data_IF_219724306980
#
_entry.id   IF_219724306980
#
_cell.length_a   1.000
_cell.length_b   1.000
_cell.length_c   1.000
_cell.angle_alpha   90.00
_cell.angle_beta   90.00
_cell.angle_gamma   90.00
#
_symmetry.space_group_name_H-M   'P 1'
#
loop_
_entity.id
_entity.type
_entity.pdbx_description
1 polymer ?
#
# COMPACT_ATOMS: atom_id res chain seq x y z
N UNK A 1 74.76 -3.41 -3.30
CA UNK A 1 73.94 -4.61 -3.53
C UNK A 1 72.46 -4.32 -2.75
N UNK A 2 71.77 -3.37 -3.04
CA UNK A 2 69.96 -3.47 -2.44
C UNK A 2 69.48 -3.44 -3.41
N UNK A 3 68.36 -4.39 -3.94
CA UNK A 3 67.52 -5.00 -4.67
C UNK A 3 66.43 -4.28 -3.89
N UNK A 4 65.17 -3.20 -3.76
CA UNK A 4 64.24 -2.69 -3.39
C UNK A 4 63.13 -3.49 -4.35
N UNK A 5 62.14 -4.16 -3.50
CA UNK A 5 61.07 -5.00 -4.59
C UNK A 5 60.02 -4.42 -3.79
N UNK A 6 59.24 -3.25 -4.46
CA UNK A 6 57.96 -3.10 -4.28
C UNK A 6 57.05 -4.41 -4.79
N UNK A 7 56.22 -4.41 -4.16
CA UNK A 7 55.15 -5.98 -4.50
C UNK A 7 54.08 -4.33 -4.55
N UNK A 8 53.50 -4.37 -5.66
CA UNK A 8 51.68 -3.68 -6.32
C UNK A 8 50.81 -4.97 -6.04
N UNK A 9 50.00 -5.02 -4.47
CA UNK A 9 48.96 -5.88 -4.78
C UNK A 9 47.91 -4.96 -5.03
N UNK A 10 47.28 -4.86 -6.36
CA UNK A 10 46.17 -4.85 -6.98
C UNK A 10 45.15 -5.34 -6.44
N UNK A 11 44.68 -4.97 -5.15
CA UNK A 11 43.31 -5.59 -4.96
C UNK A 11 41.58 -5.29 -5.72
N UNK A 12 41.35 -6.49 -5.95
CA UNK A 12 40.20 -6.46 -7.31
C UNK A 12 39.55 -6.33 -6.26
N UNK A 13 38.57 -5.11 -5.72
CA UNK A 13 37.08 -4.92 -5.27
C UNK A 13 36.22 -5.81 -6.33
N UNK A 14 35.90 -7.25 -5.88
CA UNK A 14 35.12 -7.77 -6.64
C UNK A 14 33.43 -6.84 -5.80
N UNK A 15 32.86 -5.76 -6.06
CA UNK A 15 31.84 -5.53 -5.43
C UNK A 15 30.39 -6.26 -5.93
N UNK A 16 30.07 -7.01 -5.32
CA UNK A 16 28.95 -8.35 -5.72
C UNK A 16 27.75 -6.77 -5.22
N UNK A 17 27.02 -6.41 -6.50
CA UNK A 17 25.63 -5.84 -6.27
C UNK A 17 25.08 -7.16 -6.25
N UNK A 18 24.66 -7.55 -4.88
CA UNK A 18 23.42 -8.16 -4.97
C UNK A 18 22.09 -7.84 -5.68
N UNK A 19 22.00 -8.28 -6.99
CA UNK A 19 20.65 -8.02 -7.98
C UNK A 19 19.46 -8.25 -6.70
N UNK A 20 18.49 -7.31 -6.43
CA UNK A 20 17.27 -6.82 -5.32
C UNK A 20 16.56 -8.13 -6.50
N UNK A 21 16.05 -8.97 -5.86
CA UNK A 21 15.34 -10.17 -6.01
C UNK A 21 13.95 -9.37 -6.16
N UNK A 22 12.91 -9.64 -7.28
CA UNK A 22 11.86 -9.42 -7.77
C UNK A 22 10.96 -9.63 -6.77
N UNK A 23 10.20 -8.50 -5.74
CA UNK A 23 9.24 -8.71 -5.20
C UNK A 23 8.17 -9.83 -5.38
N UNK A 24 7.92 -10.79 -4.79
CA UNK A 24 7.07 -12.02 -4.85
C UNK A 24 5.67 -11.92 -5.01
N UNK A 25 4.41 -11.82 -6.13
CA UNK A 25 3.40 -11.41 -6.60
C UNK A 25 2.41 -13.01 -6.30
N UNK A 26 1.31 -12.69 -5.51
CA UNK A 26 0.62 -13.70 -5.41
C UNK A 26 -1.11 -13.06 -6.03
N UNK A 27 -1.68 -13.89 -6.85
CA UNK A 27 -2.96 -14.24 -7.23
C UNK A 27 -4.04 -14.78 -6.46
N UNK A 28 -4.82 -14.53 -5.64
CA UNK A 28 -6.11 -14.44 -4.74
C UNK A 28 -7.32 -14.30 -5.65
N UNK A 29 -7.82 -15.76 -6.23
CA UNK A 29 -8.95 -15.78 -7.26
C UNK A 29 -10.04 -15.69 -6.23
N UNK A 30 -11.24 -14.95 -6.32
CA UNK A 30 -12.41 -15.04 -5.64
C UNK A 30 -13.48 -15.24 -6.17
N UNK A 31 -14.91 -15.40 -5.97
CA UNK A 31 -16.10 -15.73 -6.72
C UNK A 31 -16.40 -14.55 -7.52
N UNK A 32 -16.33 -13.18 -6.96
CA UNK A 32 -15.90 -11.90 -7.40
C UNK A 32 -15.00 -11.48 -8.11
N UNK A 33 -13.88 -12.01 -8.36
CA UNK A 33 -13.17 -11.63 -9.09
C UNK A 33 -11.37 -11.57 -8.54
N UNK A 34 -10.48 -11.23 -9.27
CA UNK A 34 -9.07 -11.92 -9.08
C UNK A 34 -8.66 -10.70 -8.66
N UNK A 35 -7.59 -10.89 -7.64
CA UNK A 35 -7.00 -9.44 -6.61
C UNK A 35 -5.30 -10.07 -6.84
N UNK A 36 -4.50 -8.99 -7.35
CA UNK A 36 -2.43 -9.64 -7.35
C UNK A 36 -2.96 -8.50 -6.21
N UNK A 37 -1.92 -8.92 -5.57
CA UNK A 37 -1.32 -8.44 -4.84
C UNK A 37 0.89 -8.44 -5.35
N UNK A 38 0.97 -7.83 -4.46
CA UNK A 38 3.22 -7.65 -4.94
C UNK A 38 3.18 -7.38 -3.23
N UNK A 39 3.74 -8.46 -2.54
CA UNK A 39 4.47 -8.32 -0.72
C UNK A 39 5.61 -7.06 -1.00
N UNK A 40 6.29 -6.95 -0.18
CA UNK A 40 7.35 -6.69 0.33
C UNK A 40 8.34 -6.82 1.08
N UNK A 41 9.16 -8.24 0.37
CA UNK A 41 9.49 -8.85 1.16
C UNK A 41 11.20 -8.26 1.73
N UNK A 42 11.37 -6.98 1.45
CA UNK A 42 12.74 -6.44 2.21
C UNK A 42 11.94 -5.48 3.40
N UNK A 43 11.29 -4.75 3.59
CA UNK A 43 10.69 -4.27 4.53
C UNK A 43 9.61 -4.64 5.00
N UNK A 44 8.91 -6.81 5.19
CA UNK A 44 8.32 -7.22 5.39
C UNK A 44 8.28 -8.74 5.62
N UNK A 45 9.60 -9.04 5.68
CA UNK A 45 10.32 -9.98 5.21
C UNK A 45 9.98 -11.51 6.21
N UNK A 46 9.34 -11.08 7.40
CA UNK A 46 8.57 -12.39 8.47
C UNK A 46 7.29 -12.44 7.80
N UNK A 47 6.48 -11.43 7.45
CA UNK A 47 5.31 -11.54 7.22
C UNK A 47 5.05 -12.21 6.21
N UNK A 48 5.74 -11.69 4.73
CA UNK A 48 5.70 -11.86 3.16
C UNK A 48 5.79 -13.90 3.27
N UNK A 49 7.20 -13.98 4.20
CA UNK A 49 7.01 -15.20 3.74
C UNK A 49 6.17 -16.52 4.93
N UNK A 50 5.50 -15.68 5.62
CA UNK A 50 4.38 -16.71 6.31
C UNK A 50 2.92 -16.38 5.51
N UNK A 51 2.96 -15.45 5.12
CA UNK A 51 1.43 -15.81 3.73
C UNK A 51 2.31 -16.39 2.74
N UNK A 52 3.54 -16.44 2.09
CA UNK A 52 3.93 -17.23 0.97
C UNK A 52 3.35 -18.85 1.59
N UNK A 53 3.70 -19.16 2.59
CA UNK A 53 3.89 -20.32 3.25
C UNK A 53 2.39 -20.73 3.31
N UNK A 54 1.42 -19.92 3.65
CA UNK A 54 -0.33 -20.29 3.37
C UNK A 54 -0.75 -20.35 2.05
N UNK A 55 0.01 -19.52 1.30
CA UNK A 55 -0.31 -19.85 0.07
C UNK A 55 0.00 -20.80 -1.15
N UNK A 56 1.14 -21.33 -0.54
CA UNK A 56 1.96 -22.30 -1.20
C UNK A 56 1.27 -23.72 -0.58
N UNK A 57 0.98 -23.74 0.52
CA UNK A 57 0.14 -25.11 1.24
C UNK A 57 -1.39 -24.73 0.68
N UNK A 58 -1.56 -24.30 0.12
CA UNK A 58 -3.39 -23.88 -0.24
C UNK A 58 -4.33 -23.80 0.68
N UNK A 59 -4.02 -22.95 1.54
CA UNK A 59 -5.01 -22.91 3.13
C UNK A 59 -5.77 -22.29 2.76
N UNK A 60 -5.67 -21.25 1.69
CA UNK A 60 -6.23 -20.13 0.92
C UNK A 60 -7.57 -20.42 0.59
N UNK A 61 -7.40 -21.56 0.26
CA UNK A 61 -9.01 -22.22 -0.52
C UNK A 61 -9.79 -22.43 0.21
N UNK A 62 -11.20 -21.73 -0.09
CA UNK A 62 -12.22 -21.85 0.43
C UNK A 62 -12.69 -21.40 1.68
N UNK A 63 -11.38 -20.61 2.00
CA UNK A 63 -11.60 -19.23 2.95
C UNK A 63 -12.59 -18.56 2.60
N UNK A 64 -13.18 -17.58 3.42
CA UNK A 64 -14.11 -16.26 2.98
C UNK A 64 -13.35 -15.16 3.20
N UNK A 65 -13.49 -13.78 2.97
CA UNK A 65 -13.30 -12.37 3.77
C UNK A 65 -14.36 -12.02 4.65
N UNK A 66 -14.26 -12.65 5.64
CA UNK A 66 -15.34 -12.71 6.83
C UNK A 66 -15.69 -11.60 7.95
N UNK A 67 -15.02 -10.49 7.40
CA UNK A 67 -16.00 -9.13 7.88
C UNK A 67 -14.93 -8.00 6.88
N UNK A 68 -16.33 -7.34 6.76
CA UNK A 68 -16.25 -6.23 5.32
C UNK A 68 -16.78 -5.11 6.02
N UNK A 69 -15.79 -4.29 6.17
CA UNK A 69 -16.02 -2.81 6.63
C UNK A 69 -16.17 -1.92 5.28
N UNK A 70 -17.33 -1.48 4.75
CA UNK A 70 -17.32 0.21 3.65
C UNK A 70 -16.53 1.12 4.27
N UNK A 71 -15.79 1.92 3.86
CA UNK A 71 -14.57 2.89 4.43
C UNK A 71 -13.53 2.98 5.61
N UNK A 72 -13.32 1.09 5.35
CA UNK A 72 -12.14 0.53 6.55
C UNK A 72 -11.13 -0.46 5.91
N UNK A 73 -11.84 -1.71 5.65
CA UNK A 73 -10.78 -2.71 5.19
C UNK A 73 -11.83 -3.97 5.04
N UNK A 74 -11.45 -4.52 3.87
CA UNK A 74 -12.04 -6.33 3.84
C UNK A 74 -10.90 -6.71 4.20
N UNK A 75 -11.38 -8.05 4.82
CA UNK A 75 -10.80 -9.07 6.01
C UNK A 75 -10.53 -10.25 5.78
N UNK A 76 -9.32 -11.45 5.17
CA UNK A 76 -10.13 -12.65 4.72
C UNK A 76 -9.05 -13.77 5.57
N UNK A 77 -9.15 -14.89 5.45
CA UNK A 77 -7.93 -15.82 5.15
C UNK A 77 -8.08 -16.53 6.73
N UNK A 78 -9.10 -16.46 7.12
CA UNK A 78 -9.78 -17.38 8.82
C UNK A 78 -10.22 -18.26 8.70
N UNK A 79 -11.70 -18.34 8.18
CA UNK A 79 -12.82 -19.16 7.96
C UNK A 79 -13.07 -19.30 6.81
N UNK A 80 -13.92 -20.63 6.88
CA UNK A 80 -14.84 -21.47 5.96
C UNK A 80 -16.30 -20.67 5.53
N UNK A 81 -16.90 -21.15 4.85
CA UNK A 81 -18.26 -20.61 4.28
C UNK A 81 -19.08 -20.22 5.53
N UNK A 82 -19.07 -21.58 6.28
CA UNK A 82 -19.64 -21.94 7.23
C UNK A 82 -19.60 -21.32 8.39
N UNK A 83 -18.27 -19.96 8.74
CA UNK A 83 -17.92 -19.80 9.75
C UNK A 83 -17.15 -20.43 10.41
N UNK A 84 -17.16 -21.94 10.53
CA UNK A 84 -15.63 -22.61 10.95
C UNK A 84 -14.16 -21.82 10.78
N UNK A 85 -13.46 -21.92 11.90
CA UNK A 85 -12.05 -21.39 12.23
C UNK A 85 -11.29 -22.34 11.37
N UNK A 86 -10.48 -22.20 10.37
CA UNK A 86 -9.44 -23.08 9.92
C UNK A 86 -8.19 -22.64 10.91
N UNK A 87 -8.28 -23.93 11.23
CA UNK A 87 -6.79 -24.10 12.14
C UNK A 87 -4.94 -23.53 11.02
N UNK A 88 -4.99 -22.26 12.06
CA UNK A 88 -3.29 -22.14 11.33
C UNK A 88 -2.20 -23.24 10.89
N UNK A 89 -1.95 -23.28 10.22
CA UNK A 89 -0.93 -24.49 9.65
C UNK A 89 0.81 -24.41 10.43
N UNK A 90 0.86 -22.67 10.91
CA UNK A 90 1.68 -21.91 11.09
C UNK A 90 1.70 -21.37 12.91
N UNK A 91 2.88 -21.49 13.44
CA UNK A 91 2.43 -20.69 15.12
C UNK A 91 2.43 -18.90 14.17
N UNK A 92 2.01 -18.15 15.62
CA UNK A 92 1.96 -16.80 15.65
C UNK A 92 2.91 -16.18 14.58
N UNK A 93 3.64 -14.90 14.61
CA UNK A 93 4.88 -14.50 13.88
C UNK A 93 5.23 -13.16 14.51
N UNK A 94 6.13 -12.77 14.74
CA UNK A 94 6.71 -11.26 15.51
C UNK A 94 5.90 -10.45 14.42
N UNK A 95 5.56 -9.17 15.11
CA UNK A 95 5.24 -7.93 14.44
C UNK A 95 6.40 -7.23 13.98
N UNK A 96 5.93 -6.92 12.33
CA UNK A 96 6.69 -6.26 11.52
C UNK A 96 5.88 -4.88 11.15
N UNK A 97 5.19 -4.37 12.22
CA UNK A 97 4.60 -3.05 12.31
C UNK A 97 5.72 -1.78 12.12
N UNK A 98 6.94 -1.95 13.12
CA UNK A 98 7.48 -0.75 12.56
C UNK A 98 8.30 -0.74 11.50
N UNK A 99 8.08 -1.37 10.37
CA UNK A 99 9.02 -1.20 9.09
C UNK A 99 8.93 0.09 8.12
N UNK A 100 8.05 1.16 8.44
CA UNK A 100 7.88 2.23 7.85
C UNK A 100 6.93 2.37 6.85
N UNK A 101 6.04 1.30 6.82
CA UNK A 101 5.16 1.13 6.02
C UNK A 101 3.54 1.61 6.22
N UNK A 102 2.90 2.10 5.79
CA UNK A 102 1.71 3.08 6.21
C UNK A 102 0.32 2.09 5.56
N UNK A 103 -0.43 2.20 6.36
CA UNK A 103 -1.77 1.18 5.85
C UNK A 103 -2.74 2.03 4.90
N UNK A 104 -2.09 2.15 3.96
CA UNK A 104 -2.65 3.36 2.77
C UNK A 104 -3.73 2.72 1.84
N UNK A 105 -4.65 2.66 1.41
CA UNK A 105 -5.49 2.33 0.46
C UNK A 105 -4.95 1.20 -0.13
N UNK A 106 -5.50 0.33 -0.43
CA UNK A 106 -5.16 -0.75 -1.12
C UNK A 106 -3.89 -1.65 -1.21
N UNK A 107 -3.30 -1.53 0.45
CA UNK A 107 -2.31 -2.30 1.18
C UNK A 107 -2.71 -3.31 1.50
N UNK A 108 -2.31 -4.18 1.65
CA UNK A 108 -2.62 -5.41 2.56
C UNK A 108 -1.46 -5.62 4.10
N UNK A 109 -2.29 -5.79 5.13
CA UNK A 109 -1.66 -5.83 6.29
C UNK A 109 -2.20 -7.16 7.10
N UNK A 110 -1.03 -7.44 7.98
CA UNK A 110 -1.67 -8.93 8.73
C UNK A 110 -2.66 -8.62 9.87
N UNK A 111 -3.50 -8.99 10.02
CA UNK A 111 -4.89 -9.39 11.07
C UNK A 111 -3.92 -9.67 12.14
N UNK A 112 -4.16 -9.82 13.82
CA UNK A 112 -3.85 -9.97 14.84
C UNK A 112 -4.92 -9.52 15.81
N UNK A 113 -4.98 -10.38 17.14
CA UNK A 113 -5.26 -10.27 18.29
C UNK A 113 -4.64 -9.33 18.59
N UNK A 114 -4.69 -8.72 20.35
CA UNK A 114 -4.53 -7.65 21.42
C UNK A 114 -3.20 -7.72 21.10
N UNK A 115 -2.45 -9.20 21.25
CA UNK A 115 -0.74 -9.10 21.17
C UNK A 115 -0.67 -8.77 19.57
N UNK A 116 0.53 -8.05 20.10
CA UNK A 116 1.23 -7.14 18.50
C UNK A 116 1.79 -8.45 17.64
N UNK A 117 2.34 -9.50 18.54
CA UNK A 117 2.67 -10.97 17.84
C UNK A 117 1.78 -12.11 17.53
N UNK A 118 0.83 -11.80 17.64
CA UNK A 118 -0.28 -12.36 17.27
C UNK A 118 -0.97 -12.79 16.16
N UNK A 119 -0.16 -12.29 15.00
CA UNK A 119 -0.58 -12.59 13.44
C UNK A 119 -0.23 -13.89 12.95
N UNK A 120 -1.02 -14.66 12.31
CA UNK A 120 -1.03 -16.08 11.68
C UNK A 120 -1.40 -16.12 10.17
N UNK A 121 -2.86 -16.25 9.61
CA UNK A 121 -3.31 -16.72 8.44
C UNK A 121 -3.96 -15.23 8.57
N UNK A 122 -4.47 -14.91 8.98
CA UNK A 122 -5.51 -13.35 8.79
C UNK A 122 -5.09 -12.63 8.17
N UNK A 123 -5.86 -11.59 7.45
CA UNK A 123 -5.25 -10.59 6.66
C UNK A 123 -5.61 -9.35 6.17
N UNK A 124 -6.01 -8.59 5.81
CA UNK A 124 -6.71 -7.46 5.66
C UNK A 124 -6.21 -6.67 4.15
N UNK A 125 -7.42 -6.22 3.69
CA UNK A 125 -6.60 -5.18 2.37
C UNK A 125 -7.67 -3.87 3.05
N UNK A 126 -6.81 -2.81 3.27
CA UNK A 126 -7.28 -1.34 3.00
C UNK A 126 -8.48 -0.47 2.25
N UNK A 127 -9.61 -0.55 1.78
CA UNK A 127 -9.95 0.18 1.47
C UNK A 127 -10.00 1.81 1.31
N UNK A 128 -9.54 2.51 2.36
CA UNK A 128 -9.13 3.70 2.12
C UNK A 128 -8.11 3.86 3.00
N UNK A 129 -7.81 5.32 3.33
CA UNK A 129 -6.27 5.29 4.24
C UNK A 129 -6.44 5.20 5.25
N UNK A 130 -6.06 4.14 6.14
CA UNK A 130 -5.89 4.14 7.43
C UNK A 130 -5.20 4.37 8.33
N UNK A 131 -4.76 5.33 8.70
CA UNK A 131 -3.60 5.94 9.20
C UNK A 131 -3.24 5.59 10.83
N UNK A 132 -4.55 5.83 11.24
CA UNK A 132 -4.70 5.09 12.60
C UNK A 132 -3.94 3.59 12.91
N UNK A 133 -4.05 2.55 11.84
CA UNK A 133 -3.78 1.48 12.15
C UNK A 133 -1.83 1.59 11.92
N UNK A 134 -1.08 2.34 11.77
CA UNK A 134 0.37 2.58 11.60
C UNK A 134 0.56 2.79 12.92
N UNK A 135 2.17 2.06 13.00
CA UNK A 135 2.75 2.44 14.42
C UNK A 135 3.35 3.74 14.20
N UNK A 136 3.18 4.28 15.74
CA UNK A 136 2.55 3.69 16.54
C UNK A 136 1.13 4.25 16.29
N UNK A 137 0.25 3.79 16.63
CA UNK A 137 -1.38 4.34 16.99
C UNK A 137 -1.51 4.44 18.06
N UNK A 138 -2.57 5.22 18.70
CA UNK A 138 -3.11 5.03 20.23
C UNK A 138 -2.85 4.22 20.83
N UNK A 139 -1.83 3.10 20.85
CA UNK A 139 -2.11 2.29 21.71
C UNK A 139 -0.73 1.77 21.84
N UNK A 140 0.49 2.31 20.89
CA UNK A 140 1.49 2.35 20.82
C UNK A 140 2.04 1.02 19.93
N UNK A 141 1.38 0.73 19.06
CA UNK A 141 1.17 -0.72 18.33
C UNK A 141 0.90 -0.15 16.66
N UNK A 142 0.79 -1.11 16.06
CA UNK A 142 0.37 -1.40 14.52
C UNK A 142 0.22 -2.20 13.87
N UNK A 143 -0.45 -2.36 12.58
CA UNK A 143 -0.27 -3.70 11.85
C UNK A 143 -0.06 -3.41 10.79
N UNK A 144 0.97 -4.19 10.24
CA UNK A 144 2.46 -5.25 9.94
C UNK A 144 1.69 -4.89 8.58
N UNK A 145 2.03 -3.64 7.27
CA UNK A 145 1.51 -3.60 5.91
C UNK A 145 2.67 -4.78 5.78
N UNK A 146 2.42 -5.72 4.51
CA UNK A 146 3.61 -6.37 4.16
C UNK A 146 3.30 -6.35 2.27
N UNK A 147 2.60 -5.77 1.90
CA UNK A 147 2.40 -5.63 0.52
C UNK A 147 1.34 -4.77 -0.05
N UNK A 148 0.87 -4.42 -1.24
CA UNK A 148 -0.44 -3.85 -1.95
C UNK A 148 -0.66 -4.36 -2.36
N UNK A 149 -1.82 -4.04 -3.20
CA UNK A 149 -2.66 -4.70 -4.22
C UNK A 149 -2.32 -3.81 -5.51
N UNK A 150 -1.74 -4.71 -6.84
CA UNK A 150 -1.58 -4.44 -7.67
C UNK A 150 -2.11 -4.33 -9.12
N UNK A 151 -3.68 -5.22 -9.18
CA UNK A 151 -4.32 -5.41 -9.96
C UNK A 151 -5.70 -6.18 -9.03
N UNK A 152 -7.27 -5.91 -9.77
CA UNK A 152 -8.22 -6.10 -8.83
C UNK A 152 -8.47 -4.98 -7.85
N UNK A 153 -7.94 -4.16 -7.75
CA UNK A 153 -8.85 -3.12 -7.24
C UNK A 153 -10.22 -2.98 -7.44
N UNK A 154 -11.00 -2.97 -8.48
CA UNK A 154 -12.25 -2.64 -8.84
C UNK A 154 -12.97 -4.17 -8.33
N UNK A 155 -12.23 -5.39 -8.03
CA UNK A 155 -12.60 -6.63 -7.21
C UNK A 155 -12.62 -6.41 -5.66
N UNK A 156 -11.76 -5.64 -4.91
CA UNK A 156 -11.63 -5.24 -3.85
C UNK A 156 -12.64 -3.75 -4.17
N UNK A 157 -13.04 -3.58 -4.18
CA UNK A 157 -14.09 -1.91 -4.52
C UNK A 157 -15.51 -2.80 -4.27
N UNK A 158 -15.80 -3.56 -5.11
CA UNK A 158 -16.91 -4.51 -5.19
C UNK A 158 -17.28 -5.22 -3.88
N UNK A 159 -16.38 -5.72 -3.33
CA UNK A 159 -16.72 -6.56 -1.85
C UNK A 159 -16.43 -5.71 -0.79
N UNK A 160 -16.42 -4.06 -0.87
CA UNK A 160 -16.17 -3.34 0.22
C UNK A 160 -17.62 -2.79 0.33
N UNK A 161 -18.23 -2.77 -0.30
CA UNK A 161 -19.56 -2.56 -0.85
C UNK A 161 -20.77 -3.37 -0.94
N UNK A 162 -21.04 -4.93 -0.35
CA UNK A 162 -21.33 -5.72 -0.13
C UNK A 162 -22.86 -5.40 1.21
N UNK A 163 -23.43 -6.19 1.39
CA UNK A 163 -24.47 -5.91 2.25
C UNK A 163 -23.48 -7.27 3.40
N UNK A 164 -23.71 -6.39 4.40
CA UNK A 164 -23.25 -6.89 5.39
C UNK A 164 -24.39 -7.46 6.77
N UNK A 165 -24.20 -8.17 7.52
CA UNK A 165 -24.99 -9.38 8.55
C UNK A 165 -24.21 -9.57 9.88
N UNK A 166 -24.67 -9.61 11.26
CA UNK A 166 -23.66 -9.72 12.18
C UNK A 166 -24.60 -11.23 12.54
N UNK A 167 -23.09 -12.09 13.50
CA UNK A 167 -24.01 -13.26 13.78
C UNK A 167 -23.22 -13.78 14.97
N UNK A 168 -23.61 -14.56 15.56
CA UNK A 168 -22.97 -14.69 16.86
C UNK A 168 -21.86 -14.73 16.66
N UNK A 169 -20.92 -14.17 17.55
CA UNK A 169 -19.46 -14.13 17.91
C UNK A 169 -18.14 -13.33 16.20
N UNK A 170 -19.67 -12.70 15.36
CA UNK A 170 -18.88 -12.28 14.61
C UNK A 170 -19.84 -10.77 13.84
N UNK A 171 -18.74 -10.30 13.25
CA UNK A 171 -19.76 -8.63 12.78
C UNK A 171 -19.02 -8.61 11.36
N UNK A 172 -20.08 -7.83 10.96
CA UNK A 172 -20.16 -7.07 9.24
C UNK A 172 -19.84 -8.67 7.99
N UNK A 173 -20.39 -9.62 8.41
CA UNK A 173 -19.98 -10.37 7.69
C UNK A 173 -20.43 -10.37 5.95
N UNK A 174 -20.10 -10.04 5.30
CA UNK A 174 -20.95 -10.68 3.66
C UNK A 174 -22.09 -11.88 3.79
N UNK A 175 -23.65 -11.29 3.18
CA UNK A 175 -24.61 -12.11 3.67
C UNK A 175 -24.27 -13.21 2.51
N UNK A 176 -23.75 -12.47 1.59
CA UNK A 176 -22.91 -13.70 0.59
C UNK A 176 -21.61 -13.41 0.49
N UNK A 177 -21.10 -15.18 1.14
CA UNK A 177 -19.65 -15.50 1.18
C UNK A 177 -18.66 -14.99 0.01
N UNK A 178 -17.99 -13.92 0.12
CA UNK A 178 -17.27 -14.08 -0.96
C UNK A 178 -15.77 -14.90 -0.32
N UNK A 179 -15.77 -15.47 -1.64
CA UNK A 179 -15.05 -17.44 -1.43
C UNK A 179 -13.92 -17.04 -2.25
N UNK A 180 -12.70 -17.35 -1.12
CA UNK A 180 -11.17 -17.33 -2.08
C UNK A 180 -11.37 -18.71 -2.68
N UNK A 181 -11.58 -18.96 -3.86
CA UNK A 181 -11.42 -20.23 -5.00
C UNK A 181 -9.70 -20.65 -4.82
N UNK A 182 -8.68 -19.81 -4.99
CA UNK A 182 -7.12 -20.33 -4.83
C UNK A 182 -6.33 -19.21 -4.54
N UNK A 183 -5.64 -19.19 -4.35
CA UNK A 183 -4.47 -18.21 -4.00
C UNK A 183 -3.26 -19.02 -4.04
N UNK A 184 -2.56 -18.55 -5.25
CA UNK A 184 -1.44 -18.46 -6.16
C UNK A 184 0.14 -17.97 -6.08
N UNK A 185 1.08 -17.85 -5.91
CA UNK A 185 2.20 -17.30 -6.36
C UNK A 185 1.96 -17.49 -7.55
N UNK A 186 2.11 -16.57 -8.39
CA UNK A 186 2.72 -15.96 -10.02
C UNK A 186 3.68 -15.89 -10.45
N UNK A 187 4.30 -17.06 -11.54
CA UNK A 187 5.45 -17.39 -12.06
C UNK A 187 6.28 -16.23 -12.84
N UNK A 188 5.27 -16.16 -13.81
CA UNK A 188 5.25 -14.53 -14.75
C UNK A 188 4.63 -13.08 -13.73
N UNK A 189 5.69 -12.51 -13.69
CA UNK A 189 5.47 -10.99 -12.82
C UNK A 189 4.64 -10.21 -13.28
N UNK A 190 3.68 -9.30 -13.10
CA UNK A 190 3.15 -8.42 -13.50
C UNK A 190 3.96 -6.76 -13.25
N UNK A 191 4.09 -6.29 -14.17
CA UNK A 191 4.96 -4.63 -13.89
C UNK A 191 3.41 -3.98 -14.14
N UNK A 192 3.21 -3.52 -12.76
CA UNK A 192 1.87 -2.47 -12.84
C UNK A 192 2.12 -1.33 -14.24
N UNK A 193 1.25 -0.65 -15.09
CA UNK A 193 2.09 0.45 -15.85
C UNK A 193 2.20 1.31 -14.86
N UNK A 194 3.75 1.41 -15.63
CA UNK A 194 4.30 2.68 -14.65
C UNK A 194 3.28 3.68 -15.16
N UNK A 195 3.41 4.96 -13.47
CA UNK A 195 2.83 6.23 -13.55
C UNK A 195 2.82 6.69 -14.24
N UNK A 196 1.92 7.58 -15.01
CA UNK A 196 2.58 8.68 -16.29
C UNK A 196 3.47 9.62 -15.88
N UNK A 197 4.34 10.01 -16.92
CA UNK A 197 5.55 10.93 -16.19
C UNK A 197 4.50 11.76 -15.39
N UNK A 198 5.17 12.63 -14.28
CA UNK A 198 5.21 14.10 -13.95
C UNK A 198 4.91 14.78 -15.38
N UNK A 199 4.22 15.63 -15.00
CA UNK A 199 3.63 16.51 -16.21
C UNK A 199 4.90 17.66 -16.23
N UNK A 200 5.34 18.18 -17.35
CA UNK A 200 6.55 18.92 -17.31
C UNK A 200 6.63 19.99 -16.55
N UNK A 201 7.92 20.44 -15.42
CA UNK A 201 7.55 21.60 -14.50
C UNK A 201 6.77 22.84 -15.67
N UNK A 202 5.84 23.48 -15.27
CA UNK A 202 5.34 24.60 -15.99
C UNK A 202 6.46 25.47 -16.81
N UNK A 203 6.86 25.81 -17.77
CA UNK A 203 7.06 27.18 -17.98
C UNK A 203 7.61 27.80 -17.26
N UNK A 204 9.12 28.04 -17.02
CA UNK A 204 9.16 29.44 -16.13
C UNK A 204 8.38 30.66 -16.59
N UNK A 205 7.86 30.95 -17.03
CA UNK A 205 7.22 32.09 -16.57
C UNK A 205 8.43 32.89 -16.76
N UNK A 206 8.69 34.06 -17.61
CA UNK A 206 9.51 34.83 -17.57
C UNK A 206 8.87 35.80 -16.87
N UNK A 207 9.29 37.06 -15.75
CA UNK A 207 8.26 37.78 -15.64
C UNK A 207 8.48 38.56 -16.71
N UNK A 208 6.76 39.27 -16.69
CA UNK A 208 6.24 40.38 -18.26
C UNK A 208 7.59 41.34 -18.00
N UNK A 209 8.07 42.06 -19.35
CA UNK A 209 9.05 43.40 -19.00
C UNK A 209 8.01 44.58 -18.33
N UNK A 210 8.84 44.97 -17.28
CA UNK A 210 7.84 46.10 -16.55
C UNK A 210 7.40 46.85 -17.41
N UNK A 211 6.00 47.04 -17.58
CA UNK A 211 5.15 48.25 -18.59
C UNK A 211 5.71 49.42 -17.77
N UNK A 212 6.17 50.47 -18.77
CA UNK A 212 6.68 51.37 -18.29
C UNK A 212 5.37 52.47 -18.59
N UNK A 213 5.80 52.81 -17.30
CA UNK A 213 4.30 54.11 -16.47
C UNK A 213 3.74 54.45 -17.43
N UNK A 214 2.52 55.20 -17.59
CA UNK A 214 1.66 56.11 -18.54
C UNK A 214 2.16 57.18 -18.55
N UNK A 215 2.11 58.38 -18.86
CA UNK A 215 2.07 59.81 -19.15
C UNK A 215 1.63 59.95 -18.38
N UNK A 216 2.06 60.77 -16.83
CA UNK A 216 1.06 61.82 -16.31
C UNK A 216 0.31 63.00 -16.99
N UNK A 217 -0.90 62.63 -17.36
CA UNK A 217 -1.86 63.80 -17.59
C UNK A 217 -1.75 65.17 -16.74
N UNK A 218 -1.74 66.02 -17.23
CA UNK A 218 -1.53 67.35 -16.80
C UNK A 218 -2.64 68.19 -16.12
N UNK A 219 -2.66 68.22 -15.04
CA UNK A 219 -4.36 68.69 -14.76
C UNK A 219 -4.98 70.18 -15.43
N UNK A 220 -5.97 69.79 -15.94
CA UNK A 220 -6.86 70.86 -16.64
C UNK A 220 -6.74 72.15 -16.07
N UNK A 221 -6.76 73.10 -16.59
CA UNK A 221 -6.68 74.93 -15.59
C UNK A 221 -8.19 74.45 -15.15
N UNK A 222 -8.59 75.24 -14.35
CA UNK A 222 -10.14 76.01 -13.61
C UNK A 222 -10.29 77.11 -14.25
N UNK A 223 -11.31 77.29 -14.18
CA UNK A 223 -11.78 78.37 -15.17
C UNK A 223 -11.65 79.39 -14.04
N UNK A 224 -11.45 80.86 -13.90
CA UNK A 224 -11.48 81.63 -13.55
C UNK A 224 -12.81 82.17 -13.52
N UNK A 225 -13.36 82.69 -12.37
CA UNK A 225 -14.46 83.25 -11.60
C UNK A 225 -14.47 84.58 -12.12
N UNK A 226 -15.31 85.59 -13.18
CA UNK A 226 -15.17 86.92 -12.98
C UNK A 226 -15.84 87.28 -12.02
N UNK A 227 -15.24 88.71 -11.26
CA UNK A 227 -16.10 89.38 -9.92
C UNK A 227 -17.57 89.87 -10.43
N UNK A 228 -18.55 89.87 -9.91
CA UNK A 228 -19.76 90.27 -10.07
C UNK A 228 -19.70 91.53 -9.17
N UNK A 229 -20.47 92.73 -10.07
CA UNK A 229 -20.33 94.44 -9.79
C UNK A 229 -21.05 94.28 -8.19
#
# INVERSE_FOLDING_TARGET
MQKKWIALLAGLLIGSAAAAADNPQVSIKTNLGEIIVELDQEKAPISSANFLAYVKSGFYKDTIFHRVINGFMVQGGGYTADLKSKQPLRPDIKSEEKNGLSNLAYTISMARHDSPNSANSQWFINVVDNIGLDYPNMKGHGYAVFGKVIQGKETVDKIKVLLVDDKPGFQNIPVHPVVIKSATVLKKRIVPPEPPAPPPPPPVVEPAPAQEPAPVQEPTPVPQQEPVK
#
